data_IF_738928939967
#
_entry.id   IF_738928939967
#
_cell.length_a   1.000
_cell.length_b   1.000
_cell.length_c   1.000
_cell.angle_alpha   90.00
_cell.angle_beta   90.00
_cell.angle_gamma   90.00
#
_symmetry.space_group_name_H-M   'P 1'
#
loop_
_entity.id
_entity.type
_entity.pdbx_description
1 polymer ?
#
# COMPACT_ATOMS: atom_id res chain seq x y z
N UNK A 1 7.90 6.56 10.98
CA UNK A 1 7.41 7.03 9.40
C UNK A 1 6.58 5.71 9.20
N UNK A 2 5.94 5.57 7.86
CA UNK A 2 5.32 4.96 7.46
C UNK A 2 6.19 4.01 6.06
N UNK A 3 6.52 2.93 6.54
CA UNK A 3 7.78 2.34 5.38
C UNK A 3 6.67 1.14 4.64
N UNK A 4 7.51 0.49 4.06
CA UNK A 4 6.85 -0.81 3.43
C UNK A 4 6.87 -1.46 4.09
N UNK A 5 8.05 -1.96 4.61
CA UNK A 5 8.04 -3.22 6.04
C UNK A 5 6.97 -3.13 6.91
N UNK A 6 6.87 -1.84 7.35
CA UNK A 6 5.99 -1.76 8.57
C UNK A 6 4.52 -2.09 8.27
N UNK A 7 4.25 -1.64 7.14
CA UNK A 7 2.60 -1.44 7.11
C UNK A 7 2.52 -3.56 6.26
N UNK A 8 3.93 -3.49 5.68
CA UNK A 8 3.45 -5.14 5.54
C UNK A 8 3.47 -6.28 6.73
N UNK A 9 4.23 -5.87 7.52
CA UNK A 9 3.98 -6.12 9.02
C UNK A 9 2.69 -6.34 9.62
N UNK A 10 2.27 -4.75 9.89
CA UNK A 10 1.02 -4.57 10.07
C UNK A 10 -0.38 -5.65 9.69
N UNK A 11 0.13 -5.79 8.15
CA UNK A 11 -0.96 -6.65 7.32
C UNK A 11 -0.75 -8.11 7.76
N UNK A 12 0.61 -8.90 7.93
CA UNK A 12 0.55 -9.95 8.12
C UNK A 12 0.28 -10.60 9.80
N UNK A 13 0.34 -8.88 10.71
CA UNK A 13 -0.22 -9.34 12.66
C UNK A 13 -1.58 -9.71 12.47
N UNK A 14 -2.19 -8.66 11.27
CA UNK A 14 -3.96 -7.94 11.67
C UNK A 14 -4.74 -8.98 10.54
N UNK A 15 -4.06 -10.13 9.72
CA UNK A 15 -4.58 -10.72 8.63
C UNK A 15 -3.77 -11.59 8.17
N UNK A 16 -4.07 -12.72 8.83
CA UNK A 16 -3.02 -14.07 8.48
C UNK A 16 -3.15 -14.27 6.91
N UNK A 17 -2.16 -14.26 6.36
CA UNK A 17 -2.60 -15.06 4.69
C UNK A 17 -1.42 -15.45 4.32
N UNK A 18 -1.80 -16.19 2.97
CA UNK A 18 -0.34 -16.81 2.89
C UNK A 18 0.14 -16.52 1.35
N UNK A 19 -0.03 -15.35 0.90
CA UNK A 19 0.59 -14.16 0.28
C UNK A 19 2.00 -14.29 0.15
N UNK A 20 2.99 -13.79 -0.87
CA UNK A 20 4.35 -13.88 -0.47
C UNK A 20 4.25 -11.97 -0.23
N UNK A 21 5.64 -11.64 0.29
CA UNK A 21 6.05 -10.64 0.74
C UNK A 21 6.03 -9.58 -0.73
N UNK A 22 6.40 -10.21 -2.04
CA UNK A 22 6.75 -9.77 -3.28
C UNK A 22 4.78 -9.42 -3.54
N UNK A 23 4.29 -10.41 -3.75
CA UNK A 23 2.92 -9.76 -3.72
C UNK A 23 2.27 -9.03 -3.21
N UNK A 24 2.12 -8.78 -1.84
CA UNK A 24 1.62 -7.65 -0.95
C UNK A 24 2.57 -6.57 -1.37
N UNK A 25 3.70 -6.50 -1.44
CA UNK A 25 4.36 -5.00 -1.76
C UNK A 25 3.68 -4.85 -2.80
N UNK A 26 3.57 -5.49 -4.33
CA UNK A 26 3.10 -5.07 -5.42
C UNK A 26 1.63 -4.46 -4.85
N UNK A 27 0.23 -4.68 -4.41
CA UNK A 27 -0.24 -4.15 -3.99
C UNK A 27 -0.35 -2.86 -2.78
N UNK A 28 0.88 -3.00 -2.33
CA UNK A 28 0.99 -1.61 -1.61
C UNK A 28 1.98 -0.94 -2.72
N UNK A 29 2.28 -0.88 -3.15
CA UNK A 29 2.89 0.04 -4.15
C UNK A 29 1.88 0.64 -5.32
N UNK A 30 1.06 -0.31 -5.66
CA UNK A 30 -0.04 -0.12 -6.19
C UNK A 30 -0.98 1.55 -5.50
N UNK A 31 -1.23 0.92 -4.22
CA UNK A 31 -1.94 2.06 -3.60
C UNK A 31 -0.80 3.82 -3.24
N UNK A 32 0.16 3.69 -3.03
CA UNK A 32 0.96 4.73 -3.07
C UNK A 32 1.35 5.03 -4.82
N UNK A 33 1.16 4.26 -5.88
CA UNK A 33 1.28 5.03 -7.31
C UNK A 33 -0.24 5.65 -7.10
N UNK A 34 -1.31 5.24 -6.57
CA UNK A 34 -2.92 6.12 -6.86
C UNK A 34 -2.65 7.49 -6.33
N UNK A 35 -1.38 7.50 -5.08
CA UNK A 35 -1.32 8.84 -3.86
C UNK A 35 -0.89 9.48 -5.24
N UNK A 36 0.44 9.14 -5.45
CA UNK A 36 1.00 9.66 -6.07
C UNK A 36 0.54 10.51 -7.66
N UNK A 37 -0.35 10.02 -8.41
CA UNK A 37 -0.55 10.23 -9.11
C UNK A 37 -2.44 11.08 -9.09
N UNK A 38 -2.70 11.21 -8.13
CA UNK A 38 -4.17 11.09 -7.86
C UNK A 38 -4.07 12.10 -6.75
N UNK A 39 -3.09 12.25 -5.59
CA UNK A 39 -3.48 13.27 -4.98
C UNK A 39 -2.19 14.31 -4.95
N UNK A 40 -0.81 13.53 -4.90
CA UNK A 40 0.60 14.31 -5.10
C UNK A 40 0.73 15.36 -6.46
N UNK A 41 0.43 14.53 -7.66
CA UNK A 41 1.42 15.18 -8.58
C UNK A 41 0.38 16.54 -9.18
N UNK A 42 -1.07 16.56 -8.88
CA UNK A 42 -2.07 17.52 -9.75
C UNK A 42 -1.87 18.38 -8.33
N UNK A 43 -1.18 18.36 -7.60
CA UNK A 43 -1.14 19.80 -6.39
C UNK A 43 0.39 20.42 -6.24
N UNK A 44 0.41 21.59 -5.96
CA UNK A 44 1.70 22.56 -6.16
C UNK A 44 2.43 22.03 -5.16
N UNK A 45 4.19 21.74 -5.92
CA UNK A 45 5.17 20.86 -5.32
C UNK A 45 5.25 19.51 -5.90
N UNK A 46 4.27 18.80 -6.50
CA UNK A 46 3.98 17.55 -6.18
C UNK A 46 4.08 17.32 -7.81
N UNK A 47 4.35 17.24 -8.67
CA UNK A 47 4.15 17.35 -9.95
C UNK A 47 5.60 16.32 -10.16
N UNK A 48 6.86 16.82 -9.57
CA UNK A 48 8.09 15.81 -9.95
C UNK A 48 7.96 14.23 -8.90
N UNK A 49 6.63 14.04 -8.05
CA UNK A 49 6.44 12.93 -7.05
C UNK A 49 6.85 11.56 -8.28
N UNK A 50 7.19 10.84 -7.78
CA UNK A 50 7.79 9.65 -8.77
C UNK A 50 6.87 8.17 -8.12
N UNK A 51 6.38 7.50 -8.59
CA UNK A 51 5.81 6.14 -8.29
C UNK A 51 6.90 5.54 -7.78
N UNK A 52 6.97 4.91 -6.95
CA UNK A 52 7.81 3.98 -6.45
C UNK A 52 8.02 2.80 -7.40
N UNK A 53 8.98 2.34 -7.23
CA UNK A 53 9.10 0.77 -8.57
C UNK A 53 8.78 -0.36 -8.51
N UNK A 54 8.33 -1.29 -8.74
CA UNK A 54 7.51 -2.32 -8.48
C UNK A 54 8.48 -3.24 -7.13
N UNK A 55 9.75 -3.36 -7.20
CA UNK A 55 10.66 -4.07 -6.87
C UNK A 55 11.46 -3.10 -5.35
N UNK A 56 10.85 -1.82 -5.14
CA UNK A 56 11.18 -1.07 -4.05
C UNK A 56 11.23 -1.74 -3.00
N UNK A 57 12.46 -1.63 -2.04
CA UNK A 57 12.80 -2.07 -0.66
C UNK A 57 12.08 -2.02 0.27
N UNK A 58 11.86 -2.81 0.90
CA UNK A 58 10.62 -2.80 1.98
C UNK A 58 11.39 -1.61 3.37
N UNK A 59 12.56 -0.90 3.06
CA UNK A 59 12.68 0.10 4.00
C UNK A 59 12.48 1.96 2.96
N UNK A 60 11.62 1.58 1.90
CA UNK A 60 11.32 2.56 1.60
C UNK A 60 10.09 3.07 1.94
N UNK A 61 10.36 4.53 2.26
CA UNK A 61 9.12 5.94 2.90
C UNK A 61 8.13 6.06 1.93
N UNK A 62 6.75 5.91 2.18
CA UNK A 62 5.74 5.81 2.26
C UNK A 62 5.35 7.69 1.89
N UNK A 63 4.40 7.72 1.31
CA UNK A 63 4.35 9.29 1.16
C UNK A 63 3.32 10.02 2.12
N UNK A 64 2.12 8.97 2.38
CA UNK A 64 1.23 9.30 3.81
C UNK A 64 2.01 8.74 5.05
N UNK A 65 1.50 9.85 6.07
CA UNK A 65 2.42 9.68 7.03
C UNK A 65 1.12 9.10 8.07
N UNK A 66 1.90 8.96 9.53
CA UNK A 66 0.56 8.54 10.40
C UNK A 66 -0.31 9.76 10.69
N UNK A 67 -1.36 9.75 11.43
CA UNK A 67 -2.20 9.19 11.47
C UNK A 67 -2.72 8.39 10.08
N UNK A 68 -2.65 8.84 9.23
CA UNK A 68 -3.08 8.91 7.97
C UNK A 68 -2.99 7.73 7.02
N UNK A 69 -1.85 6.63 7.64
CA UNK A 69 -1.07 5.73 6.70
C UNK A 69 -1.88 4.49 6.55
N UNK A 70 -2.54 4.66 7.73
CA UNK A 70 -3.57 3.25 7.80
C UNK A 70 -4.29 3.07 6.67
N UNK A 71 -4.77 3.56 5.71
CA UNK A 71 -5.32 3.54 3.84
C UNK A 71 -4.19 2.24 3.50
N UNK A 72 -2.89 2.52 3.47
CA UNK A 72 -1.80 1.50 2.93
C UNK A 72 -2.30 0.23 3.04
N UNK A 73 -2.59 -0.26 4.59
CA UNK A 73 -3.11 -1.52 5.43
C UNK A 73 -4.35 -1.76 4.98
N UNK A 74 -5.03 -0.96 4.99
CA UNK A 74 -6.44 -1.13 4.26
C UNK A 74 -6.98 -1.77 2.90
N UNK A 75 -5.88 -0.84 2.04
CA UNK A 75 -5.80 -1.10 0.72
C UNK A 75 -5.87 -2.62 0.73
N UNK A 76 -4.50 -2.96 1.28
CA UNK A 76 -3.65 -4.55 0.76
C UNK A 76 -4.57 -5.68 1.48
N UNK A 77 -4.77 -5.20 2.85
CA UNK A 77 -6.59 -6.53 3.08
C UNK A 77 -7.24 -6.63 2.28
N UNK A 78 -7.97 -5.27 1.39
CA UNK A 78 -8.89 -5.06 0.62
C UNK A 78 -8.78 -6.43 -0.28
N UNK A 79 -7.03 -6.33 -0.75
CA UNK A 79 -6.60 -7.27 -2.07
C UNK A 79 -6.93 -8.68 -1.78
N UNK A 80 -6.04 -8.62 -0.48
CA UNK A 80 -5.97 -10.41 0.19
C UNK A 80 -7.59 -11.05 0.15
N UNK A 81 -8.45 -10.18 0.55
CA UNK A 81 -9.70 -10.62 0.55
C UNK A 81 -10.35 -11.05 -0.75
N UNK A 82 -10.30 -10.06 -1.44
CA UNK A 82 -10.64 -10.24 -3.42
C UNK A 82 -9.94 -10.99 -3.96
N UNK A 83 -8.60 -11.34 -3.43
CA UNK A 83 -7.68 -12.38 -4.25
C UNK A 83 -8.54 -13.48 -3.40
N UNK A 84 -8.62 -13.83 -2.39
CA UNK A 84 -9.62 -15.17 -1.38
C UNK A 84 -11.05 -15.63 -2.09
N UNK A 85 -11.34 -14.37 -3.15
CA UNK A 85 -12.91 -15.11 -3.44
C UNK A 85 -13.80 -14.25 -2.64
N UNK A 86 -13.27 -13.27 -1.24
CA UNK A 86 -14.33 -13.23 -0.22
C UNK A 86 -14.85 -11.39 -0.59
N UNK A 87 -15.89 -11.33 -2.23
CA UNK A 87 -15.98 -10.26 -2.89
C UNK A 87 -17.28 -9.57 -1.49
N UNK A 88 -18.20 -10.62 -1.29
CA UNK A 88 -19.35 -10.41 -0.26
C UNK A 88 -19.32 -9.31 0.47
N UNK A 89 -18.07 -9.59 1.58
CA UNK A 89 -17.83 -9.05 2.58
C UNK A 89 -17.41 -7.30 1.91
N UNK A 90 -17.19 -7.14 1.10
CA UNK A 90 -17.14 -5.77 0.77
C UNK A 90 -18.08 -4.72 0.06
N UNK A 91 -19.12 -5.75 -0.04
CA UNK A 91 -20.14 -5.10 -0.93
C UNK A 91 -21.66 -4.72 -0.22
#
# INVERSE_FOLDING_TARGET
>A
MATVKQVLEQVDAMLPNQYTTAEKRRWLLQAEGFVVREVHQPHAGGEETQVPPEDAGEDTVLLVQPPYDELYRHYVEAQIHYANGEMGRYN
#
